data_IF_585058252183
#
_entry.id   IF_585058252183
#
_cell.length_a   1.000
_cell.length_b   1.000
_cell.length_c   1.000
_cell.angle_alpha   90.00
_cell.angle_beta   90.00
_cell.angle_gamma   90.00
#
_symmetry.space_group_name_H-M   'P 1'
#
loop_
_entity.id
_entity.type
_entity.pdbx_description
1 polymer ?
#
# COMPACT_ATOMS: atom_id res chain seq x y z
N UNK A 1 21.40 9.11 17.89
CA UNK A 1 21.54 8.19 16.64
C UNK A 1 20.33 7.26 16.90
N UNK A 2 19.22 7.89 16.31
CA UNK A 2 17.71 7.38 16.48
C UNK A 2 16.74 8.49 15.00
N UNK A 3 17.47 8.65 14.53
CA UNK A 3 16.54 9.11 13.36
C UNK A 3 16.28 7.89 12.04
N UNK A 4 17.24 7.19 12.03
CA UNK A 4 17.90 6.42 10.94
C UNK A 4 17.31 4.91 10.22
N UNK A 5 15.91 4.54 11.33
CA UNK A 5 15.36 3.15 11.06
C UNK A 5 14.08 3.36 10.95
N UNK A 6 13.23 4.04 10.66
CA UNK A 6 11.98 3.96 10.94
C UNK A 6 11.22 4.56 9.86
N UNK A 7 11.91 4.89 8.92
CA UNK A 7 10.60 6.14 7.99
C UNK A 7 10.74 5.32 6.83
N UNK A 8 11.54 4.99 5.93
CA UNK A 8 11.22 4.81 4.34
C UNK A 8 11.30 4.13 3.39
N UNK A 9 10.93 2.80 3.57
CA UNK A 9 10.56 1.78 2.45
C UNK A 9 9.44 0.55 2.86
N UNK A 10 8.92 0.89 3.31
CA UNK A 10 7.66 0.22 4.26
C UNK A 10 6.73 -0.66 3.27
N UNK A 11 6.39 0.71 1.90
CA UNK A 11 5.25 0.95 0.95
C UNK A 11 5.79 1.23 -0.15
N UNK A 12 5.44 0.57 -1.32
CA UNK A 12 5.72 0.55 -2.72
C UNK A 12 4.43 0.78 -3.07
N UNK A 13 4.22 1.33 -4.63
CA UNK A 13 3.71 1.26 -5.62
C UNK A 13 4.26 1.24 -6.74
N UNK A 14 3.45 0.56 -7.47
CA UNK A 14 4.08 0.02 -9.12
C UNK A 14 5.70 0.13 -9.19
N UNK A 15 6.30 -0.46 -7.89
CA UNK A 15 7.46 -0.94 -7.71
C UNK A 15 8.56 0.50 -7.29
N UNK A 16 7.82 1.17 -7.22
CA UNK A 16 9.12 2.77 -6.34
C UNK A 16 8.48 3.13 -5.09
N UNK A 17 9.31 3.26 -3.97
CA UNK A 17 9.04 3.62 -2.95
C UNK A 17 7.84 4.81 -2.62
N UNK A 18 6.43 4.54 -1.81
CA UNK A 18 5.23 5.34 -2.07
C UNK A 18 5.73 6.64 -0.93
N UNK A 19 5.97 8.05 -1.50
CA UNK A 19 5.78 9.20 -0.34
C UNK A 19 3.91 9.22 0.14
N UNK A 20 4.19 10.05 1.21
CA UNK A 20 2.53 10.55 1.72
C UNK A 20 1.64 11.20 0.69
N UNK A 21 2.13 11.77 -0.14
CA UNK A 21 2.11 12.21 -1.52
C UNK A 21 1.69 11.41 -2.95
N UNK A 22 1.91 10.13 -2.53
CA UNK A 22 1.78 9.14 -3.84
C UNK A 22 0.26 9.32 -3.88
N UNK A 23 -0.27 9.77 -5.12
CA UNK A 23 -2.09 9.84 -5.86
C UNK A 23 -1.99 8.13 -6.07
N UNK A 24 -2.68 7.37 -5.52
CA UNK A 24 -3.74 5.98 -5.82
C UNK A 24 -4.54 5.90 -6.78
N UNK A 25 -4.13 5.14 -7.46
CA UNK A 25 -5.21 4.71 -9.14
C UNK A 25 -5.42 3.56 -8.56
N UNK A 26 -7.17 3.06 -9.53
CA UNK A 26 -6.88 1.77 -9.70
C UNK A 26 -6.25 0.96 -10.64
N UNK A 27 -5.85 -0.19 -10.30
CA UNK A 27 -4.87 -0.86 -11.28
C UNK A 27 -3.40 -1.13 -10.64
N UNK A 28 -3.05 -0.14 -9.51
CA UNK A 28 -1.48 -0.01 -9.10
C UNK A 28 -1.82 -1.23 -8.12
N UNK A 29 -0.04 -1.75 -7.84
CA UNK A 29 -0.02 -2.84 -7.07
C UNK A 29 0.73 -1.88 -5.71
N UNK A 30 -0.19 -2.21 -5.20
CA UNK A 30 1.12 -1.33 -3.33
C UNK A 30 1.68 -3.07 -2.95
N UNK A 31 2.66 -2.71 -2.75
CA UNK A 31 3.69 -3.52 -2.27
C UNK A 31 3.95 -3.25 -0.52
N UNK A 32 3.76 -3.84 0.40
CA UNK A 32 3.94 -3.40 1.49
C UNK A 32 5.11 -4.47 2.39
N UNK A 33 5.90 -3.71 3.15
CA UNK A 33 6.85 -4.67 4.17
C UNK A 33 6.21 -5.25 5.13
N UNK A 34 5.59 -5.99 6.16
CA UNK A 34 5.43 -6.78 7.36
C UNK A 34 6.91 -6.96 8.29
N UNK A 35 7.36 -6.50 9.15
CA UNK A 35 8.64 -7.31 9.31
C UNK A 35 9.40 -7.48 8.45
N UNK A 36 9.75 -9.14 8.08
CA UNK A 36 10.56 -9.30 6.78
C UNK A 36 9.81 -10.02 5.63
N UNK A 37 7.98 -9.99 5.95
CA UNK A 37 7.15 -10.40 4.82
C UNK A 37 6.65 -9.29 4.17
N UNK A 38 7.09 -9.62 2.96
CA UNK A 38 6.31 -8.85 1.95
C UNK A 38 4.67 -9.21 1.39
N UNK A 39 4.10 -8.40 1.28
CA UNK A 39 2.70 -8.27 0.54
C UNK A 39 1.94 -7.80 -0.22
N UNK A 40 1.60 -8.26 -1.14
CA UNK A 40 1.39 -7.68 -2.38
C UNK A 40 -0.28 -7.67 -2.99
N UNK A 41 -0.73 -6.02 -3.25
CA UNK A 41 -2.10 -6.12 -3.23
C UNK A 41 -2.39 -5.04 -3.92
N UNK A 42 -3.31 -5.49 -5.59
CA UNK A 42 -4.11 -5.04 -6.13
C UNK A 42 -5.54 -3.76 -6.08
N UNK A 43 -4.57 -2.60 -5.71
CA UNK A 43 -6.22 -1.26 -6.18
C UNK A 43 -7.30 -2.23 -7.04
N UNK A 44 -8.41 -2.33 -6.50
CA UNK A 44 -9.56 -2.33 -7.54
C UNK A 44 -10.44 -1.45 -7.87
N UNK A 45 -10.37 -0.22 -7.13
CA UNK A 45 -11.45 0.73 -6.87
C UNK A 45 -10.32 1.84 -5.53
N UNK A 46 -10.73 2.87 -6.14
CA UNK A 46 -10.41 3.93 -5.09
C UNK A 46 -11.35 5.27 -4.91
N UNK A 47 -12.20 5.15 -3.30
CA UNK A 47 -13.33 5.74 -2.75
C UNK A 47 -12.72 6.70 -1.71
N UNK A 48 -13.11 7.78 -1.65
CA UNK A 48 -12.75 8.37 -0.56
C UNK A 48 -13.31 8.27 0.80
N UNK A 49 -14.58 7.67 1.15
CA UNK A 49 -15.36 7.33 2.17
C UNK A 49 -15.63 5.77 1.58
N UNK A 50 -15.44 4.70 2.63
CA UNK A 50 -15.49 3.46 2.79
C UNK A 50 -15.98 3.10 3.70
N UNK A 51 -16.99 2.04 4.36
CA UNK A 51 -16.99 1.62 5.16
C UNK A 51 -16.21 -0.03 5.57
N UNK A 52 -15.48 -0.01 6.54
CA UNK A 52 -14.84 -1.39 7.05
C UNK A 52 -15.15 -2.66 6.17
N UNK A 53 -16.20 -2.63 6.30
CA UNK A 53 -17.01 -3.70 5.68
C UNK A 53 -16.25 -4.31 4.17
N UNK A 54 -16.84 -2.85 3.64
CA UNK A 54 -16.58 -2.74 2.13
C UNK A 54 -14.77 -2.33 1.54
N UNK A 55 -14.44 -2.20 2.54
CA UNK A 55 -12.82 -2.02 1.92
C UNK A 55 -12.20 -3.24 1.40
N UNK A 56 -12.67 -4.51 1.52
CA UNK A 56 -11.86 -5.88 1.30
C UNK A 56 -12.32 -6.15 -0.17
N UNK A 57 -13.41 -4.96 -0.74
CA UNK A 57 -13.52 -5.13 -2.23
C UNK A 57 -12.97 -4.48 -3.09
N UNK A 58 -11.87 -3.14 -2.30
CA UNK A 58 -11.56 -2.53 -3.18
C UNK A 58 -9.75 -2.40 -3.37
N UNK A 59 -9.61 -3.86 -2.76
CA UNK A 59 -8.98 -4.51 -3.51
C UNK A 59 -8.05 -5.84 -3.57
N UNK A 60 -7.13 -6.32 -4.18
CA UNK A 60 -7.04 -8.06 -4.25
C UNK A 60 -5.55 -7.90 -3.67
N UNK A 61 -5.90 -9.30 -2.89
CA UNK A 61 -4.09 -9.61 -2.14
C UNK A 61 -3.91 -10.74 -3.40
N UNK A 62 -2.37 -10.37 -3.85
CA UNK A 62 -1.31 -11.09 -4.82
C UNK A 62 -1.06 -12.17 -4.04
N UNK A 63 -0.23 -11.36 -3.16
CA UNK A 63 0.81 -12.46 -2.68
C UNK A 63 0.49 -12.06 -0.91
#
# INVERSE_FOLDING_TARGET
MAKDFAEHERVMVNDRIAKPSTVIKKGDIISIFIGQRKTVLEVLEVKDNVKASEAKNLYRILE
#
